data_IF_855683212342
#
_entry.id   IF_855683212342
#
_cell.length_a   1.000
_cell.length_b   1.000
_cell.length_c   1.000
_cell.angle_alpha   90.00
_cell.angle_beta   90.00
_cell.angle_gamma   90.00
#
_symmetry.space_group_name_H-M   'P 1'
#
loop_
_entity.id
_entity.type
_entity.pdbx_description
1 polymer ?
#
# COMPACT_ATOMS: atom_id res chain seq x y z
N UNK A 1 11.96 -13.49 -2.42
CA UNK A 1 12.61 -12.65 -2.41
C UNK A 1 11.38 -11.23 -1.92
N UNK A 2 11.54 -10.85 -0.81
CA UNK A 2 10.35 -9.91 -0.42
C UNK A 2 10.26 -8.64 -1.41
N UNK A 3 9.09 -8.44 -1.69
CA UNK A 3 9.18 -7.20 -2.20
C UNK A 3 7.87 -5.98 -1.53
N UNK A 4 8.86 -5.64 -0.50
CA UNK A 4 8.00 -4.75 0.21
C UNK A 4 8.23 -3.25 0.28
N UNK A 5 9.39 -2.82 -0.06
CA UNK A 5 9.42 -1.66 -0.24
C UNK A 5 9.73 -1.21 -1.58
N UNK A 6 9.53 0.47 -1.80
CA UNK A 6 9.62 1.01 -2.83
C UNK A 6 10.95 1.46 -2.87
N UNK A 7 12.19 1.58 -4.69
CA UNK A 7 13.27 1.73 -4.69
C UNK A 7 13.21 3.18 -5.18
N UNK A 8 14.22 3.84 -4.86
CA UNK A 8 14.89 5.13 -5.38
C UNK A 8 14.41 4.99 -6.94
N UNK A 9 14.69 3.86 -7.85
CA UNK A 9 14.51 3.71 -9.31
C UNK A 9 13.05 3.84 -9.35
N UNK A 10 12.39 2.92 -8.81
CA UNK A 10 11.02 2.85 -8.96
C UNK A 10 10.29 4.38 -8.80
N UNK A 11 10.68 5.33 -7.65
CA UNK A 11 9.83 6.21 -7.43
C UNK A 11 10.26 7.32 -8.51
N UNK A 12 11.59 7.28 -9.09
CA UNK A 12 12.24 8.67 -10.57
C UNK A 12 11.28 7.71 -11.45
N UNK A 13 10.65 6.16 -11.92
CA UNK A 13 9.92 5.80 -12.72
C UNK A 13 8.69 6.49 -12.62
N UNK A 14 8.32 6.52 -11.71
CA UNK A 14 7.02 7.24 -11.33
C UNK A 14 7.03 8.81 -11.51
N UNK A 15 7.39 9.28 -11.60
CA UNK A 15 7.97 10.85 -11.86
C UNK A 15 8.20 11.11 -13.43
N UNK A 16 8.13 10.05 -14.21
CA UNK A 16 8.61 10.28 -15.73
C UNK A 16 7.10 10.21 -16.70
N UNK A 17 5.84 9.80 -15.59
CA UNK A 17 4.83 9.66 -16.05
C UNK A 17 3.95 11.13 -15.79
N UNK A 18 2.44 10.98 -16.42
CA UNK A 18 1.81 12.17 -16.06
C UNK A 18 1.78 12.50 -14.60
N UNK A 19 1.88 13.52 -14.31
CA UNK A 19 1.78 13.91 -12.53
C UNK A 19 0.91 14.11 -12.19
N UNK A 20 -0.62 14.40 -12.84
CA UNK A 20 -1.82 15.05 -12.58
C UNK A 20 -3.21 13.50 -12.94
N UNK A 21 -2.31 12.64 -13.64
CA UNK A 21 -3.49 11.49 -13.62
C UNK A 21 -3.95 11.05 -12.54
N UNK A 22 -5.36 10.45 -12.24
CA UNK A 22 -5.72 10.18 -10.47
C UNK A 22 -5.42 8.50 -10.98
N UNK A 23 -4.60 7.85 -10.20
CA UNK A 23 -4.52 6.55 -9.71
C UNK A 23 -4.76 5.83 -8.32
N UNK A 24 -5.32 4.86 -8.24
CA UNK A 24 -5.32 3.57 -7.24
C UNK A 24 -4.58 2.77 -7.28
N UNK A 25 -4.20 2.11 -6.13
CA UNK A 25 -2.57 1.46 -6.13
C UNK A 25 -3.37 -0.11 -5.56
N UNK A 26 -3.26 -0.88 -6.08
CA UNK A 26 -3.52 -2.58 -5.38
C UNK A 26 -2.27 -2.43 -4.66
N UNK A 27 -2.53 -3.15 -3.57
CA UNK A 27 -1.48 -3.55 -2.18
C UNK A 27 -2.17 -5.04 -2.19
N UNK A 28 -1.81 -6.05 -2.42
CA UNK A 28 -1.82 -7.50 -1.89
C UNK A 28 -0.59 -7.31 -0.89
N UNK A 29 -0.97 -8.38 0.36
CA UNK A 29 -0.11 -8.52 1.35
C UNK A 29 -0.28 -9.69 1.93
N UNK A 30 1.06 -9.74 2.69
CA UNK A 30 1.51 -11.58 3.44
C UNK A 30 2.24 -10.87 4.53
N UNK A 31 0.90 -10.93 5.63
CA UNK A 31 1.55 -10.89 6.81
C UNK A 31 2.36 -11.60 7.54
N UNK A 32 3.36 -11.35 8.26
CA UNK A 32 4.56 -12.14 9.09
C UNK A 32 3.93 -12.51 10.42
N UNK A 33 3.96 -13.57 11.08
CA UNK A 33 2.95 -14.31 12.28
C UNK A 33 3.27 -12.91 13.03
N UNK A 34 4.46 -13.02 13.23
CA UNK A 34 5.53 -11.77 13.98
C UNK A 34 5.97 -11.04 13.68
N UNK A 35 5.64 -9.26 13.95
CA UNK A 35 6.20 -8.22 14.12
C UNK A 35 7.67 -8.64 13.82
N UNK A 36 8.56 -7.51 13.25
CA UNK A 36 9.85 -7.90 13.26
C UNK A 36 10.29 -7.04 15.15
N UNK A 37 11.01 -8.12 15.76
CA UNK A 37 11.40 -7.76 16.96
C UNK A 37 12.22 -6.42 16.92
N UNK A 38 13.03 -5.96 16.01
CA UNK A 38 13.83 -4.65 16.14
C UNK A 38 12.96 -3.47 16.22
N UNK A 39 11.55 -3.79 16.07
CA UNK A 39 10.95 -2.38 16.10
C UNK A 39 10.21 -2.25 17.93
N UNK A 40 10.62 -3.35 18.61
CA UNK A 40 9.99 -3.04 20.04
C UNK A 40 8.95 -3.37 20.49
N UNK A 41 7.76 -3.97 19.78
CA UNK A 41 6.49 -4.10 19.94
C UNK A 41 6.22 -5.17 20.75
N UNK A 42 6.83 -6.26 21.11
CA UNK A 42 6.77 -7.70 21.98
C UNK A 42 6.50 -8.31 21.03
N UNK A 43 4.86 -9.41 21.28
CA UNK A 43 4.57 -9.78 20.90
C UNK A 43 3.63 -9.43 19.93
N UNK A 44 3.68 -8.60 18.93
CA UNK A 44 2.49 -8.03 18.18
C UNK A 44 2.55 -8.54 16.71
N UNK A 45 1.75 -9.29 16.48
CA UNK A 45 1.36 -9.62 15.09
C UNK A 45 1.89 -8.69 13.62
N UNK A 46 2.09 -9.18 12.77
CA UNK A 46 2.48 -8.09 11.60
C UNK A 46 0.75 -7.73 11.27
N UNK A 47 -0.25 -8.24 10.91
CA UNK A 47 -1.40 -7.86 10.91
C UNK A 47 -1.39 -6.71 11.92
N UNK A 48 -1.43 -6.40 13.43
CA UNK A 48 -1.22 -5.50 14.28
C UNK A 48 -0.49 -4.31 14.03
N UNK A 49 0.82 -4.74 13.48
CA UNK A 49 2.02 -3.87 13.47
C UNK A 49 1.26 -2.99 12.36
N UNK A 50 1.04 -3.64 10.81
CA UNK A 50 0.32 -3.07 9.82
C UNK A 50 -0.51 -2.27 10.07
N UNK A 51 -1.87 -2.50 11.14
CA UNK A 51 -2.82 -1.82 10.68
C UNK A 51 -2.72 -0.87 12.03
N UNK A 52 -2.11 -1.34 12.90
CA UNK A 52 -2.47 -0.48 14.23
C UNK A 52 -0.83 1.22 14.37
N UNK A 53 0.03 0.80 13.74
CA UNK A 53 1.11 1.61 13.63
C UNK A 53 1.55 1.96 12.39
N UNK A 54 1.58 1.18 10.87
CA UNK A 54 1.43 1.96 9.54
C UNK A 54 0.27 2.66 9.08
N UNK A 55 -0.77 2.02 9.08
CA UNK A 55 -2.23 2.27 8.40
C UNK A 55 -2.90 3.69 9.04
N UNK A 56 -2.53 3.45 10.78
CA UNK A 56 -3.37 4.42 11.91
C UNK A 56 -2.22 5.65 12.01
N UNK A 57 -0.97 5.55 11.15
CA UNK A 57 0.04 6.97 10.73
C UNK A 57 -0.13 7.53 9.34
N UNK A 58 -1.12 6.77 8.58
CA UNK A 58 -1.24 7.29 7.33
C UNK A 58 -2.38 8.50 7.38
N UNK A 59 -3.59 8.68 7.40
CA UNK A 59 -4.34 9.92 7.62
C UNK A 59 -3.96 11.25 7.67
N UNK A 60 -3.21 11.27 8.91
CA UNK A 60 -2.88 12.59 9.65
C UNK A 60 -1.74 12.84 8.15
N UNK A 61 -1.47 12.45 7.85
CA UNK A 61 -0.33 12.77 6.76
C UNK A 61 -0.51 12.81 5.39
N UNK A 62 -1.72 12.01 4.98
CA UNK A 62 -2.22 12.16 4.03
C UNK A 62 -3.27 13.25 3.44
N UNK A 63 -4.17 13.75 5.06
CA UNK A 63 -4.79 15.03 5.35
C UNK A 63 -3.98 16.70 5.23
N UNK A 64 -2.62 16.24 5.69
CA UNK A 64 -2.09 17.30 5.69
C UNK A 64 -1.19 17.77 3.96
N UNK A 65 -1.14 16.46 3.06
CA UNK A 65 -0.73 16.82 1.95
C UNK A 65 -2.02 16.54 0.71
N UNK A 66 -3.07 16.80 1.13
CA UNK A 66 -4.59 16.76 0.91
C UNK A 66 -4.39 15.86 -0.73
N UNK A 67 -3.83 14.22 -0.38
CA UNK A 67 -3.33 13.51 -1.33
C UNK A 67 -4.82 13.06 -1.84
N UNK A 68 -5.94 13.43 -1.34
CA UNK A 68 -6.82 12.60 -1.81
C UNK A 68 -6.97 11.19 -1.39
N UNK A 69 -6.11 10.82 -0.58
CA UNK A 69 -6.33 9.42 -0.22
C UNK A 69 -7.46 8.38 0.97
N UNK A 70 -8.44 7.92 -0.08
CA UNK A 70 -9.06 7.19 0.79
C UNK A 70 -9.53 5.89 -0.33
N UNK A 71 -9.45 4.68 0.96
CA UNK A 71 -9.71 3.37 0.27
C UNK A 71 -11.00 2.99 -0.39
N UNK A 72 -10.73 2.44 -1.73
CA UNK A 72 -11.45 2.02 -2.78
C UNK A 72 -12.44 0.52 -2.17
N UNK A 73 -11.34 0.06 -2.06
CA UNK A 73 -11.72 -1.28 -1.41
C UNK A 73 -10.96 -1.90 -0.13
N UNK A 74 -11.11 -2.76 0.74
CA UNK A 74 -9.81 -3.35 1.33
C UNK A 74 -10.97 -4.34 1.86
N UNK A 75 -10.22 -5.53 2.13
CA UNK A 75 -10.69 -6.73 2.79
C UNK A 75 -9.55 -7.63 3.09
N UNK A 76 -10.11 -8.73 3.75
CA UNK A 76 -9.36 -10.10 3.89
C UNK A 76 -9.50 -11.23 2.47
N UNK A 77 -8.31 -11.42 2.56
CA UNK A 77 -8.10 -12.33 0.84
C UNK A 77 -8.39 -14.19 1.36
N UNK A 78 -9.59 -14.26 0.80
CA UNK A 78 -10.16 -15.80 0.96
C UNK A 78 -9.05 -17.13 0.31
N UNK A 79 -9.11 -16.82 -1.13
CA UNK A 79 -8.31 -17.41 -2.01
C UNK A 79 -7.72 -16.89 -3.29
N UNK A 80 -6.24 -17.80 -3.61
CA UNK A 80 -6.15 -17.06 -5.20
C UNK A 80 -6.42 -18.50 -6.05
N UNK A 81 -7.61 -18.32 -6.61
CA UNK A 81 -7.78 -19.35 -7.60
C UNK A 81 -6.64 -19.39 -9.12
N UNK A 82 -5.98 -18.36 -9.47
CA UNK A 82 -5.20 -18.14 -10.36
C UNK A 82 -3.97 -17.92 -9.56
N UNK A 83 -3.07 -18.86 -9.40
CA UNK A 83 -1.98 -18.38 -8.97
C UNK A 83 -0.30 -19.32 -9.33
N UNK A 84 0.87 -18.74 -9.09
CA UNK A 84 1.57 -19.61 -8.75
C UNK A 84 1.33 -20.92 -7.55
N UNK A 85 2.05 -21.82 -7.82
CA UNK A 85 2.09 -22.49 -6.47
C UNK A 85 2.79 -22.21 -5.51
N UNK A 86 1.72 -22.17 -4.25
CA UNK A 86 2.28 -21.54 -2.97
C UNK A 86 1.70 -19.96 -2.69
N UNK A 87 1.08 -19.28 -3.83
CA UNK A 87 1.04 -18.12 -3.79
C UNK A 87 -0.16 -17.79 -3.12
N UNK A 88 -0.22 -17.32 -1.94
CA UNK A 88 -1.16 -17.07 -0.87
C UNK A 88 -0.77 -15.50 -0.55
N UNK A 89 -2.77 -14.86 -0.34
CA UNK A 89 -2.14 -13.27 0.31
C UNK A 89 -3.10 -12.97 1.32
N UNK A 90 -2.92 -12.51 1.94
CA UNK A 90 -3.96 -12.35 3.24
C UNK A 90 -4.83 -11.33 3.23
N UNK A 91 -4.31 -10.29 2.82
CA UNK A 91 -5.27 -8.83 2.84
C UNK A 91 -5.25 -8.13 1.44
N UNK A 92 -5.77 -7.59 0.90
CA UNK A 92 -5.86 -6.49 -0.58
C UNK A 92 -6.23 -5.01 -0.02
N UNK A 93 -5.73 -3.97 -0.19
CA UNK A 93 -6.44 -3.11 -0.14
C UNK A 93 -6.26 -2.38 -1.34
N UNK A 94 -6.74 -1.32 -1.36
CA UNK A 94 -6.72 -0.42 -2.88
C UNK A 94 -7.08 0.91 -2.44
N UNK A 95 -6.11 1.76 -1.96
CA UNK A 95 -6.66 3.01 -1.76
C UNK A 95 -6.40 3.92 -2.89
N UNK A 96 -7.40 5.03 -3.20
CA UNK A 96 -7.18 6.14 -4.16
C UNK A 96 -6.16 7.05 -3.86
N UNK A 97 -5.59 7.74 -5.01
CA UNK A 97 -5.20 9.27 -4.91
C UNK A 97 -5.59 10.36 -5.37
N UNK A 98 -5.65 11.66 -5.38
CA UNK A 98 -6.27 12.28 -6.31
C UNK A 98 -4.99 12.74 -7.87
N UNK A 99 -4.07 11.98 -7.32
CA UNK A 99 -2.67 12.04 -8.87
C UNK A 99 -1.81 11.44 -8.41
N UNK A 100 -1.14 11.30 -9.42
CA UNK A 100 0.59 10.44 -9.22
C UNK A 100 1.19 10.63 -8.65
N UNK A 101 1.20 12.50 -8.44
CA UNK A 101 1.67 13.75 -7.63
C UNK A 101 1.70 13.71 -6.37
N UNK A 102 0.11 13.47 -6.04
CA UNK A 102 0.08 13.56 -4.74
C UNK A 102 0.55 11.93 -4.08
N UNK A 103 0.22 10.88 -4.17
CA UNK A 103 1.03 9.36 -4.03
C UNK A 103 2.76 10.14 -3.76
N UNK A 104 3.42 10.61 -4.89
CA UNK A 104 4.72 10.61 -5.00
C UNK A 104 5.06 11.52 -3.75
N UNK A 105 4.68 12.42 -3.52
CA UNK A 105 4.34 13.58 -2.70
C UNK A 105 4.61 12.98 -1.41
N UNK A 106 3.22 12.15 -0.58
CA UNK A 106 3.21 11.16 0.38
C UNK A 106 4.23 10.41 0.64
N UNK A 107 4.78 9.36 -0.30
CA UNK A 107 5.70 8.67 -0.03
C UNK A 107 7.01 8.86 0.15
N UNK A 108 7.65 10.28 -0.55
CA UNK A 108 8.69 10.71 -0.17
C UNK A 108 8.42 11.78 1.11
N UNK A 109 7.63 11.87 1.79
CA UNK A 109 7.38 13.04 2.84
C UNK A 109 8.02 12.28 4.16
N UNK A 110 8.71 13.08 4.68
CA UNK A 110 9.70 12.41 6.15
C UNK A 110 8.25 12.09 7.01
N UNK A 111 7.65 12.61 7.53
CA UNK A 111 6.67 11.94 8.44
C UNK A 111 6.13 10.23 7.88
N UNK A 112 5.82 9.97 6.74
CA UNK A 112 5.61 8.93 6.12
C UNK A 112 6.91 7.95 6.20
N UNK A 113 7.74 8.52 5.65
CA UNK A 113 9.13 7.70 5.67
C UNK A 113 9.21 6.79 6.88
N UNK A 114 8.99 7.83 8.36
CA UNK A 114 9.21 7.16 9.30
C UNK A 114 8.34 5.88 9.60
N UNK A 115 7.41 5.87 9.12
CA UNK A 115 6.19 4.64 9.00
C UNK A 115 6.52 3.50 8.15
N UNK A 116 7.12 3.94 7.46
CA UNK A 116 8.11 2.53 6.77
C UNK A 116 8.44 1.42 7.63
N UNK A 117 9.12 1.30 8.18
CA UNK A 117 9.69 0.38 8.88
C UNK A 117 8.54 -0.50 9.76
N UNK A 118 7.27 0.35 10.34
CA UNK A 118 6.36 -1.11 10.50
C UNK A 118 5.65 -1.05 9.52
N UNK A 119 5.72 -0.93 8.15
CA UNK A 119 5.16 -1.30 7.22
C UNK A 119 6.59 -2.89 6.93
N UNK A 120 7.38 -2.54 6.53
CA UNK A 120 8.57 -3.26 5.92
C UNK A 120 8.41 -4.40 7.43
N UNK A 121 8.76 -4.11 8.40
CA UNK A 121 8.86 -5.00 9.41
C UNK A 121 7.53 -6.16 9.69
N UNK A 122 6.11 -5.54 9.45
CA UNK A 122 4.80 -5.98 9.49
C UNK A 122 4.53 -7.45 8.02
N UNK A 123 5.44 -7.37 7.15
CA UNK A 123 5.02 -8.32 5.79
C UNK A 123 6.48 -9.08 5.89
N UNK A 124 5.91 -10.38 4.84
CA UNK A 124 6.63 -11.42 4.52
C UNK A 124 6.79 -10.56 3.24
N UNK A 125 5.29 -10.33 2.70
CA UNK A 125 5.71 -10.36 0.58
C UNK A 125 4.29 -9.28 0.81
N UNK A 126 4.42 -8.53 -0.59
CA UNK A 126 3.46 -7.69 -0.81
C UNK A 126 3.77 -7.49 -2.26
N UNK A 127 2.57 -6.76 -2.89
CA UNK A 127 2.49 -6.29 -4.48
C UNK A 127 1.79 -5.21 -4.57
N UNK A 128 2.56 -4.14 -5.61
CA UNK A 128 2.24 -2.98 -5.23
C UNK A 128 1.88 -2.50 -6.82
N UNK A 129 0.35 -2.23 -7.43
CA UNK A 129 0.18 -2.21 -8.82
C UNK A 129 -0.76 -0.73 -8.88
N UNK A 130 0.18 -0.34 -9.87
CA UNK A 130 -0.31 1.32 -10.06
C UNK A 130 -1.43 0.89 -10.92
N UNK A 131 -2.90 1.23 -10.77
CA UNK A 131 -3.89 1.54 -11.87
C UNK A 131 -4.28 3.12 -11.66
N UNK A 132 -4.93 3.15 -13.38
CA UNK A 132 -5.31 4.41 -13.69
C UNK A 132 -6.95 4.41 -12.74
N UNK A 133 -7.17 5.29 -12.41
CA UNK A 133 -8.18 5.84 -11.70
C UNK A 133 -9.46 6.42 -12.43
N UNK A 134 -9.85 5.80 -13.67
CA UNK A 134 -11.00 6.78 -14.15
C UNK A 134 -12.10 6.07 -13.70
N UNK A 135 -13.59 6.91 -13.63
CA UNK A 135 -15.10 6.24 -13.31
C UNK A 135 -15.09 5.40 -14.56
N UNK A 136 -15.84 4.68 -14.29
CA UNK A 136 -15.83 3.69 -15.18
C UNK A 136 -17.46 4.00 -15.71
N UNK A 137 -17.73 5.10 -16.38
CA UNK A 137 -18.56 5.75 -17.10
C UNK A 137 -19.37 4.57 -18.12
N UNK A 138 -20.55 4.49 -18.28
CA UNK A 138 -20.97 2.97 -19.09
C UNK A 138 -20.10 1.84 -18.77
N UNK A 139 -19.76 1.52 -18.03
CA UNK A 139 -19.69 0.03 -17.72
C UNK A 139 -20.66 -0.63 -18.03
N UNK A 140 -20.12 -1.78 -19.18
CA UNK A 140 -20.60 -2.52 -19.93
C UNK A 140 -21.51 -3.89 -19.03
N UNK A 141 -21.32 -3.90 -18.00
CA UNK A 141 -21.98 -4.76 -16.81
C UNK A 141 -23.77 -4.62 -16.61
N UNK A 142 -24.07 -4.03 -17.55
CA UNK A 142 -25.70 -4.06 -17.09
C UNK A 142 -26.75 -5.03 -18.65
#
# INVERSE_FOLDING_TARGET
MDHVELTDQTIESMRDRDPDEPIAMINLLKFRDVADPDLGLGATSGRDCYFGHYIAGVPPIANRLETGHSPLYLNDVNSCFFASTGEDWDYLLIPQYRSRRSFIEMITDSQYQELLKYRSGALVNSRLIECVNEKPEGYPLH
#
